data_IF_698684287390
#
_entry.id   IF_698684287390
#
_cell.length_a   1.000
_cell.length_b   1.000
_cell.length_c   1.000
_cell.angle_alpha   90.00
_cell.angle_beta   90.00
_cell.angle_gamma   90.00
#
_symmetry.space_group_name_H-M   'P 1'
#
loop_
_entity.id
_entity.type
_entity.pdbx_description
1 polymer ?
#
# COMPACT_ATOMS: atom_id res chain seq x y z
N UNK A 1 0.41 -9.66 14.50
CA UNK A 1 -0.69 -9.00 15.70
C UNK A 1 -1.63 -10.08 16.13
N UNK A 2 -2.02 -10.98 15.53
CA UNK A 2 -2.58 -11.78 15.69
C UNK A 2 -1.82 -13.75 16.01
N UNK A 3 -0.73 -13.27 15.51
CA UNK A 3 0.18 -14.91 15.74
C UNK A 3 0.59 -15.33 17.35
N UNK A 4 0.46 -14.30 18.38
CA UNK A 4 0.87 -13.83 19.52
C UNK A 4 -0.25 -14.60 20.50
N UNK A 5 -1.15 -14.82 19.77
CA UNK A 5 -2.87 -15.21 20.22
C UNK A 5 -3.01 -16.94 19.83
N UNK A 6 -2.14 -16.85 18.59
CA UNK A 6 -2.42 -18.59 18.72
C UNK A 6 -1.03 -19.55 19.13
N UNK A 7 -0.15 -18.54 19.99
CA UNK A 7 1.08 -19.57 20.67
C UNK A 7 2.47 -18.95 19.20
N UNK A 8 2.30 -18.34 18.84
CA UNK A 8 3.21 -18.75 17.58
C UNK A 8 4.29 -17.23 17.67
N UNK A 9 5.19 -17.25 17.68
CA UNK A 9 6.39 -16.59 17.25
C UNK A 9 6.88 -15.59 16.47
N UNK A 10 7.24 -14.66 16.27
CA UNK A 10 7.69 -13.83 15.46
C UNK A 10 9.25 -14.09 15.21
N UNK A 11 9.15 -14.89 13.80
CA UNK A 11 10.67 -14.93 13.58
C UNK A 11 11.57 -14.24 12.34
N UNK A 12 10.45 -13.39 11.97
CA UNK A 12 11.39 -12.47 11.27
C UNK A 12 9.67 -11.24 10.56
N UNK A 13 10.46 -10.24 10.24
CA UNK A 13 9.50 -8.79 10.45
C UNK A 13 10.28 -8.45 9.09
N UNK A 14 9.30 -8.64 8.13
CA UNK A 14 10.16 -8.56 6.75
C UNK A 14 9.83 -6.57 6.20
N UNK A 15 9.00 -5.95 6.81
CA UNK A 15 9.02 -4.54 6.92
C UNK A 15 10.59 -3.98 7.71
N UNK A 16 10.40 -4.45 8.60
CA UNK A 16 11.60 -4.13 9.37
C UNK A 16 12.66 -4.46 9.01
N UNK A 17 12.86 -5.84 8.34
CA UNK A 17 14.39 -5.99 7.44
C UNK A 17 14.61 -5.73 6.62
N UNK A 18 13.37 -5.69 5.41
CA UNK A 18 13.80 -4.29 4.67
C UNK A 18 14.46 -3.29 4.55
N UNK A 19 13.75 -2.44 5.51
CA UNK A 19 13.88 -1.00 6.35
C UNK A 19 15.73 -0.83 5.97
N UNK A 20 16.33 -1.86 7.17
CA UNK A 20 17.60 -2.09 7.30
C UNK A 20 18.31 -2.60 6.39
N UNK A 21 18.24 -3.04 5.50
CA UNK A 21 18.86 -3.18 4.35
C UNK A 21 18.82 -2.24 3.08
N UNK A 22 17.57 -1.47 3.14
CA UNK A 22 17.62 -0.52 1.67
C UNK A 22 17.72 1.09 2.26
N UNK A 23 17.22 1.55 4.13
CA UNK A 23 16.92 2.49 4.10
C UNK A 23 15.48 3.15 4.02
N UNK A 24 14.39 2.25 2.96
CA UNK A 24 13.60 2.74 2.40
C UNK A 24 12.47 1.91 3.27
N UNK A 25 11.07 2.38 2.78
CA UNK A 25 9.83 1.55 3.33
C UNK A 25 9.89 0.35 2.30
N UNK A 26 9.02 -0.76 2.50
CA UNK A 26 8.44 -1.61 2.11
C UNK A 26 7.42 -1.76 1.00
N UNK A 27 7.23 -1.61 -0.01
CA UNK A 27 6.39 -1.58 -0.92
C UNK A 27 5.60 -2.77 -0.83
N UNK A 28 4.13 -2.92 -0.36
CA UNK A 28 3.51 -3.59 -0.45
C UNK A 28 2.19 -3.72 -1.39
N UNK A 29 1.61 -2.76 -1.97
CA UNK A 29 0.49 -2.47 -2.56
C UNK A 29 0.49 -1.35 -3.27
N UNK A 30 -0.03 -0.89 -4.48
CA UNK A 30 -0.39 0.22 -4.87
C UNK A 30 -1.66 0.23 -6.59
N UNK A 31 -2.27 1.15 -6.22
CA UNK A 31 -3.52 0.51 -7.74
C UNK A 31 -2.78 1.39 -9.03
N UNK A 32 -2.77 0.36 -9.97
CA UNK A 32 -2.24 0.65 -11.06
C UNK A 32 -3.60 0.93 -12.17
N UNK A 33 -3.38 1.58 -13.29
CA UNK A 33 -3.94 2.33 -14.32
C UNK A 33 -3.44 1.21 -15.84
N UNK A 34 -4.73 0.92 -16.63
CA UNK A 34 -4.44 0.73 -17.77
C UNK A 34 -3.45 2.26 -19.07
N UNK A 35 -2.85 1.86 -19.38
CA UNK A 35 -2.23 2.76 -20.28
C UNK A 35 -3.00 3.52 -21.51
N UNK A 36 -3.40 2.36 -22.05
CA UNK A 36 -4.56 2.55 -23.33
C UNK A 36 -5.69 3.62 -22.47
N UNK A 37 -5.73 4.04 -21.54
CA UNK A 37 -6.98 5.02 -20.97
C UNK A 37 -6.83 6.53 -21.33
N UNK A 38 -5.33 6.92 -21.55
CA UNK A 38 -4.52 7.81 -22.01
C UNK A 38 -4.18 8.82 -20.59
N UNK A 39 -3.36 9.76 -20.65
CA UNK A 39 -3.03 10.13 -19.72
C UNK A 39 -3.76 11.40 -18.73
N UNK A 40 -4.93 11.55 -19.44
CA UNK A 40 -5.90 12.94 -19.65
C UNK A 40 -6.85 11.83 -18.34
N UNK A 41 -7.52 10.81 -18.47
CA UNK A 41 -8.41 9.57 -17.98
C UNK A 41 -7.24 8.95 -16.63
N UNK A 42 -6.15 9.09 -16.74
CA UNK A 42 -5.45 8.88 -15.56
C UNK A 42 -5.01 9.43 -14.53
N UNK A 43 -5.07 10.97 -14.86
CA UNK A 43 -4.96 11.77 -13.73
C UNK A 43 -6.26 11.94 -13.12
N UNK A 44 -7.13 12.14 -13.83
CA UNK A 44 -8.61 12.39 -13.38
C UNK A 44 -8.92 11.35 -12.32
N UNK A 45 -8.71 10.07 -13.01
CA UNK A 45 -8.70 8.59 -11.92
C UNK A 45 -7.79 8.85 -10.67
N UNK A 46 -6.25 9.48 -10.89
CA UNK A 46 -6.07 9.68 -9.56
C UNK A 46 -6.20 10.74 -8.60
N UNK A 47 -6.93 11.54 -9.00
CA UNK A 47 -7.67 12.32 -8.77
C UNK A 47 -8.37 12.26 -7.65
N UNK A 48 -9.52 11.50 -8.24
CA UNK A 48 -10.83 10.71 -7.75
C UNK A 48 -10.29 9.83 -6.43
N UNK A 49 -9.47 9.07 -6.48
CA UNK A 49 -8.85 8.03 -6.02
C UNK A 49 -8.46 8.96 -4.87
N UNK A 50 -7.75 9.61 -4.55
CA UNK A 50 -7.00 10.75 -3.46
C UNK A 50 -7.81 11.53 -2.66
N UNK A 51 -8.85 12.10 -3.00
CA UNK A 51 -10.28 12.45 -3.07
C UNK A 51 -11.08 11.57 -2.18
N UNK A 52 -11.44 10.01 -3.03
CA UNK A 52 -12.07 9.08 -1.94
C UNK A 52 -10.84 9.07 -0.80
N UNK A 53 -9.83 8.25 -0.82
CA UNK A 53 -9.05 8.32 0.35
C UNK A 53 -9.44 9.34 1.43
N UNK A 54 -8.96 10.67 0.98
CA UNK A 54 -9.45 11.93 1.73
C UNK A 54 -10.67 12.04 2.69
N UNK A 55 -11.80 11.43 1.85
CA UNK A 55 -13.11 11.63 2.63
C UNK A 55 -13.22 10.18 3.40
N UNK A 56 -12.61 9.12 3.61
CA UNK A 56 -12.92 8.04 4.09
C UNK A 56 -12.01 8.63 5.82
N UNK A 57 -10.73 8.90 5.13
CA UNK A 57 -10.22 9.64 6.89
C UNK A 57 -10.97 10.00 7.63
N UNK A 58 -11.39 11.51 6.34
CA UNK A 58 -12.11 12.45 7.23
C UNK A 58 -13.49 12.01 8.08
N UNK A 59 -13.56 11.29 7.33
CA UNK A 59 -15.08 10.36 7.92
C UNK A 59 -14.79 8.98 8.13
N UNK A 60 -14.37 8.47 9.15
CA UNK A 60 -13.93 7.10 9.29
C UNK A 60 -14.50 6.34 10.13
N UNK A 61 -15.38 6.72 10.80
CA UNK A 61 -16.35 5.98 11.58
C UNK A 61 -17.26 5.52 10.33
N UNK A 62 -17.74 6.50 9.63
CA UNK A 62 -18.82 5.64 8.24
C UNK A 62 -17.93 5.23 7.53
N UNK A 63 -16.72 5.25 7.13
CA UNK A 63 -15.58 4.59 6.02
C UNK A 63 -15.64 3.04 6.93
N UNK A 64 -15.25 3.06 8.44
CA UNK A 64 -15.18 1.90 8.64
C UNK A 64 -16.30 0.70 8.62
N UNK A 65 -17.74 1.31 8.99
CA UNK A 65 -18.51 1.03 9.03
C UNK A 65 -19.40 0.32 7.61
N UNK A 66 -18.80 0.97 7.08
CA UNK A 66 -19.11 0.11 5.27
C UNK A 66 -18.17 -0.72 5.19
N UNK A 67 -16.42 -0.49 5.70
CA UNK A 67 -15.48 -1.55 5.49
C UNK A 67 -16.10 -2.73 6.00
N UNK A 68 -16.80 -2.23 7.26
CA UNK A 68 -16.52 -3.90 8.40
C UNK A 68 -17.61 -4.99 7.49
N UNK A 69 -18.02 -4.77 6.34
CA UNK A 69 -19.36 -5.85 5.40
C UNK A 69 -17.95 -6.85 5.04
N UNK A 70 -17.33 -6.38 4.21
CA UNK A 70 -15.94 -7.10 3.57
C UNK A 70 -14.90 -7.67 4.93
N UNK A 71 -15.00 -7.27 6.16
CA UNK A 71 -14.07 -7.60 7.29
C UNK A 71 -14.44 -9.12 7.78
N UNK A 72 -13.44 -9.78 6.88
CA UNK A 72 -13.71 -11.88 7.17
C UNK A 72 -13.66 -12.10 8.81
N UNK A 73 -14.40 -12.31 9.40
CA UNK A 73 -14.53 -12.55 10.99
C UNK A 73 -13.79 -11.59 11.96
N UNK A 74 -13.23 -10.45 11.79
CA UNK A 74 -12.80 -8.76 12.26
C UNK A 74 -13.21 -8.83 13.54
N UNK A 75 -13.41 -8.63 14.65
CA UNK A 75 -13.94 -7.62 15.83
C UNK A 75 -13.46 -6.42 15.26
N UNK A 76 -14.31 -5.67 15.42
CA UNK A 76 -14.76 -3.71 15.02
C UNK A 76 -13.09 -3.03 15.29
N UNK A 77 -12.54 -3.62 16.75
CA UNK A 77 -11.62 -2.63 17.19
C UNK A 77 -9.88 -3.44 16.60
N UNK A 78 -10.10 -4.96 16.26
CA UNK A 78 -9.38 -5.07 15.01
C UNK A 78 -9.29 -4.60 13.38
N UNK A 79 -10.62 -4.89 13.06
CA UNK A 79 -10.67 -3.81 11.65
C UNK A 79 -9.97 -2.81 11.48
N UNK A 80 -11.03 -2.18 12.71
CA UNK A 80 -10.04 -0.33 12.58
C UNK A 80 -8.62 -0.14 12.96
N UNK A 81 -7.73 -0.92 13.41
CA UNK A 81 -6.27 -1.23 13.55
C UNK A 81 -5.69 -1.30 12.73
N UNK A 82 -6.60 -2.98 11.86
CA UNK A 82 -5.92 -3.41 10.97
C UNK A 82 -6.06 -2.65 9.38
N UNK A 83 -7.23 -1.97 9.14
CA UNK A 83 -7.29 -0.46 8.28
C UNK A 83 -6.24 0.53 8.12
N UNK A 84 -6.27 1.15 9.54
CA UNK A 84 -5.18 2.20 10.51
C UNK A 84 -3.67 1.78 9.84
N UNK A 85 -3.06 0.43 9.76
CA UNK A 85 -2.03 0.14 9.20
C UNK A 85 -1.83 0.83 7.58
N UNK A 86 -2.82 0.26 7.07
CA UNK A 86 -2.83 0.33 5.74
C UNK A 86 -3.27 1.40 4.61
N UNK A 87 -4.18 2.23 5.40
CA UNK A 87 -4.81 3.48 5.20
C UNK A 87 -4.61 4.69 6.46
N UNK A 88 -3.58 5.24 5.74
CA UNK A 88 -3.08 6.30 5.97
C UNK A 88 -2.54 7.75 5.49
N UNK A 89 -1.59 8.76 5.71
CA UNK A 89 -1.41 9.33 5.38
C UNK A 89 -0.26 9.74 4.07
N UNK A 90 0.26 8.14 4.22
CA UNK A 90 1.43 7.72 3.05
C UNK A 90 0.68 7.31 2.08
N UNK A 91 -0.82 6.65 2.47
CA UNK A 91 -1.86 5.87 1.09
C UNK A 91 -2.00 7.42 -0.10
N UNK A 92 -2.20 8.52 0.73
CA UNK A 92 -2.64 9.87 0.07
C UNK A 92 -1.86 10.13 -0.85
N UNK A 93 0.09 10.20 -0.89
CA UNK A 93 0.71 10.33 -1.93
C UNK A 93 2.14 9.11 -1.03
N UNK A 94 2.75 8.96 -2.07
CA UNK A 94 4.03 7.91 -2.09
C UNK A 94 4.91 8.37 -1.62
N UNK A 95 5.10 9.85 -1.97
CA UNK A 95 6.17 11.22 -1.42
C UNK A 95 7.54 10.36 -2.27
N UNK A 96 8.42 11.03 -2.61
CA UNK A 96 9.81 10.61 -2.93
C UNK A 96 10.45 9.25 -2.74
N UNK A 97 10.28 9.46 -0.93
CA UNK A 97 10.91 7.97 -0.67
C UNK A 97 9.92 6.82 -1.08
N UNK A 98 8.42 6.89 -0.93
CA UNK A 98 7.84 5.90 -1.53
C UNK A 98 8.03 5.37 -2.77
N UNK A 99 8.17 6.44 -3.66
CA UNK A 99 8.76 6.43 -5.19
C UNK A 99 10.22 5.72 -5.55
N UNK A 100 10.71 5.86 -4.71
CA UNK A 100 12.48 5.21 -4.44
C UNK A 100 11.96 4.07 -3.88
N UNK A 101 11.27 3.62 -3.37
CA UNK A 101 11.08 2.40 -2.72
C UNK A 101 10.33 1.19 -3.97
N UNK A 102 9.57 1.91 -5.07
CA UNK A 102 8.99 0.69 -5.02
C UNK A 102 9.71 0.45 -6.82
N UNK A 103 10.45 1.91 -6.87
CA UNK A 103 11.42 1.85 -8.22
C UNK A 103 12.88 0.41 -7.76
N UNK A 104 13.15 0.60 -6.47
CA UNK A 104 14.68 -0.35 -5.60
C UNK A 104 13.80 -1.59 -6.09
N UNK A 105 12.61 -2.17 -5.74
CA UNK A 105 12.37 -3.44 -5.63
C UNK A 105 11.79 -3.68 -6.64
N UNK A 106 11.67 -2.86 -7.54
CA UNK A 106 11.89 -3.69 -9.48
C UNK A 106 12.76 -3.95 -10.00
N UNK A 107 13.90 -2.84 -9.45
CA UNK A 107 15.45 -3.14 -9.76
C UNK A 107 15.93 -4.49 -9.66
N UNK A 108 15.90 -4.60 -7.93
CA UNK A 108 15.96 -5.82 -7.55
C UNK A 108 15.42 -7.08 -7.79
N UNK A 109 14.17 -7.16 -8.14
CA UNK A 109 13.61 -8.04 -8.64
C UNK A 109 14.10 -8.81 -10.58
N UNK A 110 14.41 -7.09 -11.27
CA UNK A 110 15.32 -7.51 -12.34
C UNK A 110 16.60 -8.14 -12.16
N UNK A 111 17.19 -7.67 -11.43
CA UNK A 111 18.81 -8.65 -10.62
C UNK A 111 19.24 -9.73 -10.41
N UNK A 112 17.91 -9.88 -9.57
CA UNK A 112 17.18 -11.58 -9.32
C UNK A 112 16.92 -11.99 -10.29
N UNK A 113 16.39 -11.89 -11.43
CA UNK A 113 16.22 -12.73 -12.96
C UNK A 113 14.71 -12.83 -12.18
N UNK A 114 13.59 -12.47 -11.56
CA UNK A 114 12.58 -12.42 -11.37
C UNK A 114 11.38 -11.90 -12.36
N UNK A 115 11.43 -11.15 -12.89
CA UNK A 115 11.38 -10.65 -14.25
C UNK A 115 11.72 -10.24 -15.51
N UNK A 116 11.03 -10.27 -15.96
CA UNK A 116 11.97 -10.85 -17.77
C UNK A 116 12.52 -9.41 -18.44
N UNK A 117 12.51 -7.97 -17.78
CA UNK A 117 12.57 -7.08 -18.13
C UNK A 117 12.78 -5.95 -17.36
N UNK A 118 13.94 -4.97 -16.91
CA UNK A 118 13.66 -3.80 -15.85
C UNK A 118 12.56 -2.77 -16.26
N UNK A 119 12.23 -2.53 -15.55
CA UNK A 119 10.59 -1.91 -15.02
C UNK A 119 11.36 -0.49 -14.74
N UNK A 120 10.97 0.63 -15.26
CA UNK A 120 11.11 1.88 -15.01
C UNK A 120 9.21 2.11 -14.00
N UNK A 121 9.16 2.37 -13.42
CA UNK A 121 8.52 2.92 -12.62
C UNK A 121 7.31 4.29 -13.13
N UNK A 122 6.57 4.22 -13.45
CA UNK A 122 5.60 5.73 -13.85
C UNK A 122 4.61 5.93 -12.94
N UNK A 123 4.75 7.35 -12.16
CA UNK A 123 3.17 7.47 -11.53
C UNK A 123 2.42 8.26 -12.06
N UNK A 124 1.28 8.26 -11.87
CA UNK A 124 0.02 9.21 -12.35
C UNK A 124 -0.17 10.32 -11.36
N UNK A 125 0.72 11.20 -11.52
CA UNK A 125 0.43 12.58 -10.25
C UNK A 125 -0.94 13.30 -10.76
#
# INVERSE_FOLDING_TARGET
LTYAGHGLQKVVDLGEWWHQITGLPLPLGGNAIQRNLGKDNAREIARLLKESIKFALDHREEALQYAMQFARDLDPKGADRFVSMYVNHRTLDYGDEGRRAVQLLFDRAYESKLVPAHIVAEFAD
#
